data_IF_803848710026
#
_entry.id   IF_803848710026
#
_cell.length_a   1.000
_cell.length_b   1.000
_cell.length_c   1.000
_cell.angle_alpha   90.00
_cell.angle_beta   90.00
_cell.angle_gamma   90.00
#
_symmetry.space_group_name_H-M   'P 1'
#
loop_
_entity.id
_entity.type
_entity.pdbx_description
1 polymer ?
#
# COMPACT_ATOMS: atom_id res chain seq x y z
N UNK A 1 -5.51 -31.12 31.10
CA UNK A 1 -4.64 -30.09 31.34
C UNK A 1 -4.02 -29.96 29.85
N UNK A 2 -4.34 -28.46 29.46
CA UNK A 2 -4.24 -28.02 28.10
C UNK A 2 -3.08 -27.60 27.98
N UNK A 3 -1.87 -28.49 27.48
CA UNK A 3 -0.41 -28.61 27.18
C UNK A 3 -0.37 -26.60 26.91
N UNK A 4 0.87 -26.45 27.85
CA UNK A 4 1.17 -25.07 27.80
C UNK A 4 1.49 -24.49 26.28
N UNK A 5 1.45 -25.28 25.32
CA UNK A 5 1.43 -24.78 23.93
C UNK A 5 0.07 -23.96 23.59
N UNK A 6 -1.03 -24.62 24.09
CA UNK A 6 -2.19 -24.16 23.56
C UNK A 6 -2.37 -22.94 24.04
N UNK A 7 -2.12 -23.05 25.34
CA UNK A 7 -1.64 -21.24 26.09
C UNK A 7 -1.15 -20.54 25.34
N UNK A 8 -0.18 -21.19 24.73
CA UNK A 8 0.91 -20.30 23.58
C UNK A 8 0.36 -19.79 22.49
N UNK A 9 -0.40 -21.01 21.95
CA UNK A 9 -1.02 -20.97 20.71
C UNK A 9 -2.22 -19.85 20.78
N UNK A 10 -3.20 -19.50 21.81
CA UNK A 10 -4.18 -18.47 22.40
C UNK A 10 -3.47 -17.64 22.54
N UNK A 11 -2.19 -17.27 22.74
CA UNK A 11 -1.61 -15.57 23.12
C UNK A 11 -0.93 -15.06 22.02
N UNK A 12 -0.77 -16.06 20.73
CA UNK A 12 -0.15 -15.86 19.70
C UNK A 12 -1.08 -14.53 19.18
N UNK A 13 -2.25 -14.28 19.39
CA UNK A 13 -3.32 -13.41 18.69
C UNK A 13 -2.69 -12.45 19.53
N UNK A 14 -2.33 -12.18 20.86
CA UNK A 14 -1.64 -10.57 21.00
C UNK A 14 -0.30 -10.74 21.44
N UNK A 15 0.79 -10.42 19.99
CA UNK A 15 2.24 -10.20 20.25
C UNK A 15 2.50 -8.90 21.31
N UNK A 16 1.46 -7.80 21.37
CA UNK A 16 1.79 -7.04 22.22
C UNK A 16 1.58 -7.09 23.88
N UNK A 17 1.09 -8.21 24.10
CA UNK A 17 1.32 -9.08 25.38
C UNK A 17 2.69 -9.50 25.65
N UNK A 18 3.19 -10.10 24.99
CA UNK A 18 4.58 -10.78 24.90
C UNK A 18 5.49 -9.78 25.12
N UNK A 19 5.59 -8.89 23.89
CA UNK A 19 6.03 -7.47 24.31
C UNK A 19 6.49 -6.07 25.60
N UNK A 20 5.46 -6.16 25.90
CA UNK A 20 5.12 -5.70 27.55
C UNK A 20 6.10 -6.58 28.59
N UNK A 21 5.04 -7.96 28.51
CA UNK A 21 5.61 -8.84 29.44
C UNK A 21 7.04 -9.12 29.51
N UNK A 22 7.81 -9.08 28.21
CA UNK A 22 9.41 -9.13 28.36
C UNK A 22 9.60 -7.56 28.81
N UNK A 23 9.50 -6.77 28.57
CA UNK A 23 9.57 -5.64 28.86
C UNK A 23 9.37 -4.96 30.47
N UNK A 24 8.48 -5.76 30.95
CA UNK A 24 8.32 -5.70 32.59
C UNK A 24 9.74 -6.87 32.87
N UNK A 25 10.24 -8.07 32.24
CA UNK A 25 11.03 -8.75 32.86
C UNK A 25 12.03 -8.15 32.86
N UNK A 26 12.41 -7.51 31.86
CA UNK A 26 13.62 -6.88 31.06
C UNK A 26 13.56 -5.85 32.24
N UNK A 27 12.96 -5.38 32.81
CA UNK A 27 12.70 -4.23 33.93
C UNK A 27 13.73 -4.48 35.30
N UNK A 28 12.94 -5.99 35.38
CA UNK A 28 13.42 -6.26 36.80
C UNK A 28 14.76 -7.05 36.77
N UNK A 29 14.78 -8.15 35.72
CA UNK A 29 15.57 -8.78 35.04
C UNK A 29 16.44 -8.48 33.89
N UNK A 30 17.46 -7.68 33.58
CA UNK A 30 18.00 -7.17 32.74
C UNK A 30 18.58 -8.24 31.74
N UNK A 31 18.95 -9.54 32.44
CA UNK A 31 19.85 -10.37 31.32
C UNK A 31 18.67 -11.45 31.34
N UNK A 32 17.61 -11.48 31.81
CA UNK A 32 16.95 -12.97 31.22
C UNK A 32 16.33 -12.18 29.81
N UNK A 33 16.70 -13.71 29.14
CA UNK A 33 15.90 -13.72 27.95
C UNK A 33 15.62 -15.36 27.84
N UNK A 34 13.70 -15.98 27.84
CA UNK A 34 13.56 -16.87 27.86
C UNK A 34 14.26 -17.69 26.14
N UNK A 35 14.61 -19.34 26.34
CA UNK A 35 14.89 -19.65 25.71
C UNK A 35 14.27 -20.09 24.19
N UNK A 36 14.61 -19.42 22.99
CA UNK A 36 13.99 -19.73 21.90
C UNK A 36 12.98 -18.14 21.55
N UNK A 37 13.14 -16.94 22.55
CA UNK A 37 12.36 -15.40 22.46
C UNK A 37 13.13 -15.02 21.09
N UNK A 38 14.43 -15.08 20.82
CA UNK A 38 14.72 -14.59 19.64
C UNK A 38 14.47 -15.20 18.57
N UNK A 39 14.10 -16.35 18.51
CA UNK A 39 13.90 -17.27 17.41
C UNK A 39 12.77 -16.84 17.13
N UNK A 40 11.61 -16.51 18.60
CA UNK A 40 10.34 -16.33 17.78
C UNK A 40 10.01 -14.77 17.33
N UNK A 41 10.82 -13.44 17.77
CA UNK A 41 10.45 -12.73 17.41
C UNK A 41 11.52 -12.54 15.72
N UNK A 42 12.67 -13.09 15.54
CA UNK A 42 12.88 -13.13 13.77
C UNK A 42 11.36 -13.43 13.13
N UNK A 43 10.72 -14.43 14.00
CA UNK A 43 9.63 -15.21 12.81
C UNK A 43 8.21 -14.51 12.84
N UNK A 44 8.06 -13.74 14.00
CA UNK A 44 7.06 -12.87 14.07
C UNK A 44 7.16 -11.38 13.13
N UNK A 45 8.48 -11.48 12.61
CA UNK A 45 9.34 -9.71 12.63
C UNK A 45 9.11 -10.41 10.48
N UNK A 46 9.76 -11.77 10.22
CA UNK A 46 9.19 -11.95 8.79
C UNK A 46 7.87 -12.23 8.34
N UNK A 47 7.16 -12.81 9.46
CA UNK A 47 5.70 -12.99 8.87
C UNK A 47 5.37 -11.74 8.96
N UNK A 48 5.33 -10.82 9.68
CA UNK A 48 4.90 -9.22 9.81
C UNK A 48 5.78 -8.65 8.24
N UNK A 49 6.46 -8.87 7.67
CA UNK A 49 7.18 -8.37 6.34
C UNK A 49 6.14 -8.90 5.47
N UNK A 50 5.88 -10.10 5.45
CA UNK A 50 5.44 -10.91 4.32
C UNK A 50 3.88 -10.31 3.96
N UNK A 51 2.92 -10.38 4.92
CA UNK A 51 2.38 -9.91 5.36
C UNK A 51 1.80 -8.38 4.76
N UNK A 52 2.98 -7.23 5.35
CA UNK A 52 2.62 -5.98 4.76
C UNK A 52 3.10 -6.19 3.19
N UNK A 53 3.78 -6.83 2.71
CA UNK A 53 4.07 -6.82 1.49
C UNK A 53 3.20 -7.35 0.79
N UNK A 54 2.35 -8.33 1.12
CA UNK A 54 1.56 -8.92 0.33
C UNK A 54 0.32 -8.18 0.16
N UNK A 55 0.04 -7.29 1.16
CA UNK A 55 -1.05 -6.48 1.24
C UNK A 55 -0.99 -5.18 0.72
N UNK A 56 0.67 -4.45 0.63
CA UNK A 56 1.06 -3.38 -0.04
C UNK A 56 1.03 -3.66 -1.82
N UNK A 57 1.15 -4.83 -2.16
CA UNK A 57 0.82 -5.43 -3.63
C UNK A 57 -0.10 -5.24 -3.97
N UNK A 58 -1.33 -5.60 -3.07
CA UNK A 58 -2.49 -5.94 -3.63
C UNK A 58 -3.05 -4.69 -3.56
N UNK A 59 -2.76 -3.24 -2.50
CA UNK A 59 -2.82 -2.36 -2.86
C UNK A 59 -2.49 -1.29 -4.11
N UNK A 60 -1.69 -1.67 -4.63
CA UNK A 60 -0.89 -1.17 -5.63
C UNK A 60 -1.72 -1.69 -6.99
N UNK A 61 -1.66 -2.91 -7.06
CA UNK A 61 -2.79 -3.29 -8.44
C UNK A 61 -4.24 -2.63 -8.19
N UNK A 62 -4.69 -2.68 -7.00
CA UNK A 62 -6.34 -2.65 -7.05
C UNK A 62 -6.09 -0.75 -7.07
N UNK A 63 -5.23 0.05 -7.05
CA UNK A 63 -5.25 1.47 -6.91
C UNK A 63 -5.14 1.85 -8.51
N UNK A 64 -4.49 0.58 -9.38
CA UNK A 64 -3.90 0.66 -10.79
C UNK A 64 -5.33 0.60 -11.20
N UNK A 65 -6.11 -0.35 -11.00
CA UNK A 65 -7.01 -0.69 -11.92
C UNK A 65 -8.30 0.35 -11.46
N UNK A 66 -8.53 0.74 -10.57
CA UNK A 66 -9.64 1.47 -9.99
C UNK A 66 -9.14 3.01 -10.31
N UNK A 67 -7.78 3.72 -10.59
CA UNK A 67 -7.53 4.67 -11.14
C UNK A 67 -7.58 5.10 -12.87
N UNK A 68 -7.53 3.83 -12.89
CA UNK A 68 -7.44 3.79 -14.95
C UNK A 68 -9.52 3.48 -15.11
N UNK A 69 -9.92 3.18 -14.20
CA UNK A 69 -11.27 3.13 -14.93
C UNK A 69 -11.77 4.61 -14.31
N UNK A 70 -12.08 5.08 -13.44
CA UNK A 70 -12.01 6.36 -12.76
C UNK A 70 -11.63 7.37 -14.67
N UNK A 71 -10.59 7.40 -14.41
CA UNK A 71 -10.41 8.23 -15.52
C UNK A 71 -10.91 7.85 -16.98
N UNK A 72 -11.17 6.67 -17.23
CA UNK A 72 -11.88 6.43 -18.14
C UNK A 72 -13.55 6.56 -17.87
N UNK A 73 -14.11 6.35 -16.79
CA UNK A 73 -15.30 7.10 -16.35
C UNK A 73 -15.86 8.85 -16.57
N UNK A 74 -14.51 9.14 -15.96
CA UNK A 74 -14.98 11.26 -15.88
C UNK A 74 -14.73 11.69 -17.20
N UNK A 75 -13.91 10.63 -18.45
CA UNK A 75 -13.22 11.30 -19.51
C UNK A 75 -13.63 10.65 -21.16
N UNK A 76 -14.28 9.46 -20.31
CA UNK A 76 -15.10 8.77 -22.09
C UNK A 76 -13.89 8.68 -22.97
N UNK A 77 -14.27 8.18 -23.68
CA UNK A 77 -13.10 8.86 -24.93
C UNK A 77 -12.24 9.42 -25.01
N UNK A 78 -12.06 10.60 -24.55
CA UNK A 78 -10.86 11.55 -24.00
C UNK A 78 -9.62 10.96 -23.19
N UNK A 79 -10.15 9.65 -22.24
CA UNK A 79 -9.43 9.19 -20.92
C UNK A 79 -7.61 9.43 -20.87
N UNK A 80 -7.25 8.82 -22.07
CA UNK A 80 -6.09 8.95 -22.86
C UNK A 80 -5.23 10.24 -22.80
N UNK A 81 -6.14 11.12 -23.41
CA UNK A 81 -5.59 12.64 -23.87
C UNK A 81 -6.00 13.21 -22.06
N UNK A 82 -6.47 12.94 -21.40
CA UNK A 82 -6.17 13.52 -20.06
C UNK A 82 -5.06 13.17 -19.18
N UNK A 83 -4.66 11.85 -19.54
CA UNK A 83 -3.30 11.09 -18.78
C UNK A 83 -1.71 10.96 -19.76
N UNK A 84 -2.30 11.66 -20.61
CA UNK A 84 -1.25 11.39 -22.01
C UNK A 84 0.21 11.61 -21.60
N UNK A 85 0.42 12.56 -20.55
CA UNK A 85 1.89 12.70 -19.90
C UNK A 85 2.50 11.27 -19.14
N UNK A 86 1.67 10.16 -18.45
CA UNK A 86 1.67 9.30 -17.84
C UNK A 86 1.53 7.88 -18.90
N UNK A 87 1.11 8.13 -19.93
CA UNK A 87 0.98 7.45 -21.43
C UNK A 87 1.97 7.53 -22.11
N UNK A 88 2.83 8.65 -22.07
CA UNK A 88 4.23 8.97 -22.52
C UNK A 88 5.12 8.20 -21.85
N UNK A 89 4.92 8.37 -20.39
CA UNK A 89 6.19 7.22 -19.70
C UNK A 89 5.94 5.57 -20.16
N UNK A 90 4.55 5.73 -19.85
CA UNK A 90 4.37 4.12 -19.81
C UNK A 90 5.08 3.49 -21.03
N UNK A 91 4.86 4.46 -22.73
CA UNK A 91 5.48 3.91 -23.85
C UNK A 91 7.13 4.05 -23.51
N UNK A 92 7.75 4.73 -22.65
CA UNK A 92 8.74 4.68 -22.86
C UNK A 92 9.59 4.33 -21.75
N UNK A 93 8.79 3.42 -21.01
CA UNK A 93 9.05 2.03 -20.49
C UNK A 93 9.29 0.80 -20.99
N UNK A 94 8.11 0.55 -22.05
CA UNK A 94 7.69 -0.43 -22.79
C UNK A 94 9.07 -0.21 -23.39
N UNK A 95 9.73 0.64 -24.38
CA UNK A 95 10.74 0.90 -25.20
C UNK A 95 11.85 0.18 -24.48
N UNK A 96 12.38 0.70 -23.26
CA UNK A 96 13.47 0.50 -22.46
C UNK A 96 13.30 -1.23 -21.92
N UNK A 97 12.13 -1.76 -21.84
CA UNK A 97 11.99 -3.08 -21.56
C UNK A 97 12.29 -3.87 -23.06
N UNK A 98 11.95 -3.71 -24.24
CA UNK A 98 11.84 -4.19 -25.11
C UNK A 98 13.82 -3.98 -25.84
N UNK A 99 14.11 -2.77 -25.06
CA UNK A 99 15.66 -2.45 -25.51
C UNK A 99 16.26 -3.78 -24.52
N UNK A 100 15.93 -3.81 -23.43
CA UNK A 100 16.32 -4.77 -22.23
C UNK A 100 16.32 -6.43 -22.31
N UNK A 101 14.79 -7.13 -22.57
CA UNK A 101 14.54 -8.24 -22.95
C UNK A 101 14.28 -8.79 -24.05
N UNK A 102 15.49 -9.43 -25.25
CA UNK A 102 14.52 -10.00 -26.53
C UNK A 102 13.58 -10.38 -26.67
N UNK A 103 13.02 -11.26 -25.63
CA UNK A 103 12.20 -11.96 -25.58
C UNK A 103 10.82 -11.42 -25.56
N UNK A 104 10.86 -9.96 -24.90
CA UNK A 104 9.15 -9.19 -24.62
C UNK A 104 9.37 -8.24 -26.42
N UNK A 105 7.98 -8.52 -26.22
CA UNK A 105 7.17 -8.00 -27.88
C UNK A 105 6.20 -6.85 -27.12
N UNK A 106 7.30 -5.24 -27.73
CA UNK A 106 6.34 -4.09 -27.62
C UNK A 106 5.22 -4.45 -28.17
N UNK A 107 4.58 -4.74 -28.93
CA UNK A 107 3.19 -4.68 -29.95
C UNK A 107 2.17 -4.91 -29.35
N UNK A 108 2.40 -6.23 -27.95
CA UNK A 108 1.57 -6.46 -27.33
C UNK A 108 1.10 -6.13 -26.47
N UNK A 109 2.34 -5.09 -25.68
CA UNK A 109 2.14 -4.84 -24.98
C UNK A 109 0.70 -3.56 -24.39
N UNK A 110 -0.20 -3.62 -23.46
CA UNK A 110 -0.54 -2.74 -23.26
C UNK A 110 -0.06 -1.65 -22.19
N UNK A 111 0.20 -0.58 -22.20
CA UNK A 111 0.81 0.45 -21.68
C UNK A 111 0.09 0.56 -20.35
N UNK A 112 -0.98 0.25 -19.95
CA UNK A 112 -1.44 0.49 -18.37
C UNK A 112 -1.21 0.01 -17.82
N UNK A 113 -0.51 -1.34 -18.53
CA UNK A 113 0.33 -2.54 -17.53
C UNK A 113 1.95 -1.63 -16.88
N UNK A 114 2.31 -0.98 -17.62
CA UNK A 114 3.22 0.13 -17.27
C UNK A 114 2.99 1.10 -16.43
N UNK A 115 1.90 1.39 -15.74
CA UNK A 115 1.74 2.65 -15.15
C UNK A 115 2.26 1.92 -13.41
N UNK A 116 3.11 2.92 -12.99
CA UNK A 116 3.61 2.68 -11.45
C UNK A 116 2.93 3.64 -10.46
N UNK A 117 3.23 3.16 -9.28
CA UNK A 117 3.02 4.16 -8.45
C UNK A 117 2.95 5.74 -8.06
N UNK A 118 4.11 5.94 -8.81
CA UNK A 118 4.14 7.68 -8.91
C UNK A 118 3.27 8.14 -10.14
N UNK A 119 3.20 7.18 -11.10
CA UNK A 119 2.19 7.63 -12.14
C UNK A 119 0.51 7.17 -11.70
N UNK A 120 0.31 6.69 -10.94
CA UNK A 120 -1.30 6.34 -9.94
C UNK A 120 -1.15 7.56 -9.33
N UNK A 121 -0.14 7.61 -8.38
CA UNK A 121 -0.41 9.26 -7.62
C UNK A 121 -0.77 10.56 -8.02
N UNK A 122 0.56 10.73 -9.65
CA UNK A 122 0.28 11.80 -10.43
C UNK A 122 -1.00 12.13 -10.77
N UNK A 123 -1.62 11.11 -11.08
CA UNK A 123 -3.24 11.09 -11.80
C UNK A 123 -4.47 11.65 -10.68
N UNK A 124 -3.69 10.71 -9.78
CA UNK A 124 -5.04 11.36 -8.51
C UNK A 124 -5.02 12.65 -8.41
N UNK A 125 -3.70 13.32 -7.68
CA UNK A 125 -3.16 14.75 -7.53
C UNK A 125 -3.64 15.61 -8.67
N UNK A 126 -3.28 15.18 -10.03
CA UNK A 126 -4.11 16.05 -10.64
C UNK A 126 -5.13 16.60 -11.16
N UNK A 127 -6.37 15.22 -10.79
CA UNK A 127 -7.23 15.26 -11.30
C UNK A 127 -8.39 15.14 -10.05
N UNK A 128 -7.92 15.23 -9.06
CA UNK A 128 -8.44 15.36 -7.51
C UNK A 128 -10.06 16.52 -7.41
N UNK A 129 -9.53 17.28 -8.42
CA UNK A 129 -11.23 18.34 -7.93
C UNK A 129 -11.77 18.34 -9.62
N UNK A 130 -11.41 17.32 -10.36
CA UNK A 130 -12.20 17.39 -11.42
C UNK A 130 -13.49 17.18 -11.18
N UNK A 131 -14.49 17.78 -12.26
CA UNK A 131 -15.90 17.03 -12.38
C UNK A 131 -16.08 17.24 -13.54
N UNK A 132 -17.01 16.48 -14.05
CA UNK A 132 -17.77 16.61 -15.63
C UNK A 132 -18.61 17.63 -15.55
N UNK A 133 -18.82 18.77 -16.54
CA UNK A 133 -19.91 19.23 -16.71
C UNK A 133 -21.31 18.85 -16.86
N UNK A 134 -21.35 17.82 -17.79
CA UNK A 134 -22.02 16.73 -18.07
C UNK A 134 -23.03 16.21 -17.08
N UNK A 135 -22.00 15.63 -16.52
CA UNK A 135 -22.49 14.92 -14.77
C UNK A 135 -21.71 15.51 -13.40
N UNK A 136 -22.64 16.56 -13.01
CA UNK A 136 -22.57 16.77 -11.80
C UNK A 136 -22.26 16.21 -10.60
N UNK A 137 -22.86 15.02 -10.78
CA UNK A 137 -23.31 13.71 -9.72
C UNK A 137 -22.12 12.72 -9.67
N UNK A 138 -21.19 13.00 -10.82
CA UNK A 138 -20.11 11.92 -10.98
C UNK A 138 -19.34 11.55 -9.67
N UNK A 139 -19.06 10.46 -9.22
CA UNK A 139 -18.03 10.40 -7.82
C UNK A 139 -16.27 11.01 -8.44
N UNK A 140 -15.93 12.16 -7.61
CA UNK A 140 -14.52 12.28 -8.21
C UNK A 140 -13.47 11.54 -7.39
N UNK A 141 -12.49 11.59 -7.99
CA UNK A 141 -10.98 11.45 -7.45
C UNK A 141 -11.01 12.03 -5.50
N UNK A 142 -11.52 12.92 -5.64
CA UNK A 142 -11.54 13.69 -3.85
C UNK A 142 -12.75 12.51 -3.26
N UNK A 143 -13.20 12.35 -3.71
CA UNK A 143 -14.66 11.02 -2.86
C UNK A 143 -14.55 9.73 -3.27
N UNK A 144 -13.75 9.26 -3.87
CA UNK A 144 -13.35 8.01 -4.50
C UNK A 144 -11.87 7.86 -3.25
N UNK A 145 -11.18 8.51 -3.69
CA UNK A 145 -9.27 8.05 -3.03
C UNK A 145 -9.14 9.03 -1.46
N UNK A 146 -10.30 9.75 -0.90
CA UNK A 146 -10.14 10.35 0.23
C UNK A 146 -10.03 9.27 1.51
N UNK A 147 -8.98 8.70 1.96
CA UNK A 147 -8.67 7.43 2.93
C UNK A 147 -7.76 8.02 4.24
N UNK A 148 -8.82 8.01 5.17
CA UNK A 148 -8.75 8.35 6.77
C UNK A 148 -7.45 7.32 7.37
N UNK A 149 -6.45 6.88 7.72
CA UNK A 149 -6.09 6.48 8.46
C UNK A 149 -5.83 6.02 9.82
N UNK A 150 -6.38 7.57 10.26
CA UNK A 150 -6.62 7.45 12.01
C UNK A 150 -7.37 8.85 12.30
N UNK A 151 -8.72 8.30 13.41
CA UNK A 151 -9.59 9.41 13.43
C UNK A 151 -9.59 10.42 13.81
N UNK A 152 -8.26 10.70 14.28
CA UNK A 152 -7.79 11.61 14.91
C UNK A 152 -6.88 12.90 13.59
N UNK A 153 -6.74 11.90 12.68
CA UNK A 153 -6.05 13.09 11.46
C UNK A 153 -7.10 14.20 11.06
N UNK A 154 -6.70 15.72 10.87
CA UNK A 154 -7.47 16.09 10.46
C UNK A 154 -7.25 16.13 8.76
N UNK A 155 -8.86 15.98 8.33
CA UNK A 155 -9.60 15.65 7.15
C UNK A 155 -10.09 16.81 6.61
N UNK A 156 -9.47 18.25 6.04
CA UNK A 156 -10.02 19.39 5.75
C UNK A 156 -8.86 19.43 4.23
N UNK A 157 -7.84 19.46 4.70
CA UNK A 157 -7.47 19.55 3.02
C UNK A 157 -6.82 18.33 2.24
N UNK A 158 -6.35 18.67 0.89
CA UNK A 158 -6.21 17.77 -0.13
C UNK A 158 -4.90 17.25 0.04
N UNK A 159 -4.24 17.76 0.98
CA UNK A 159 -2.97 17.24 1.58
C UNK A 159 -3.16 16.01 2.60
N UNK A 160 -4.00 16.76 3.53
CA UNK A 160 -4.38 15.40 4.68
C UNK A 160 -5.03 14.43 4.04
N UNK A 161 -6.16 14.66 3.24
CA UNK A 161 -6.62 13.60 2.35
C UNK A 161 -6.17 12.18 1.51
N UNK A 162 -5.06 13.16 1.06
CA UNK A 162 -4.01 12.18 0.29
C UNK A 162 -3.21 11.86 1.11
N UNK A 163 -2.63 12.01 2.31
CA UNK A 163 -1.32 11.91 3.00
C UNK A 163 -0.97 10.53 2.92
N UNK A 164 -1.70 9.33 3.00
CA UNK A 164 -1.83 8.35 3.06
C UNK A 164 -1.15 7.41 1.55
N UNK A 165 -1.26 8.09 0.38
CA UNK A 165 -0.12 7.90 -0.80
C UNK A 165 0.60 8.16 -0.65
N UNK A 166 1.67 9.16 0.34
CA UNK A 166 2.45 9.37 0.46
C UNK A 166 3.66 8.40 1.78
N UNK A 167 2.71 7.71 2.55
CA UNK A 167 2.74 6.62 3.52
C UNK A 167 3.14 5.52 2.83
N UNK A 168 1.83 5.34 2.04
CA UNK A 168 1.95 4.30 1.17
C UNK A 168 3.30 3.92 0.24
N UNK A 169 3.58 5.05 -0.49
CA UNK A 169 4.96 5.07 -1.00
C UNK A 169 6.23 5.01 -0.09
N UNK A 170 6.30 5.59 0.64
CA UNK A 170 7.59 5.12 1.96
C UNK A 170 7.27 3.69 2.21
N UNK A 171 6.46 2.94 2.50
CA UNK A 171 6.28 1.49 3.07
C UNK A 171 6.53 0.65 1.69
N UNK A 172 6.71 0.92 0.29
CA UNK A 172 7.07 0.37 -0.51
C UNK A 172 8.55 0.21 -0.51
N UNK A 173 9.30 1.06 0.21
CA UNK A 173 10.44 1.12 -0.25
C UNK A 173 10.86 -0.46 0.84
N UNK A 174 10.40 -0.88 1.62
CA UNK A 174 10.51 -1.95 2.49
C UNK A 174 10.13 -3.11 1.35
N UNK A 175 9.65 -3.27 0.84
CA UNK A 175 9.90 -4.42 0.02
C UNK A 175 9.95 -4.64 -1.43
N UNK A 176 10.54 -3.48 -1.71
CA UNK A 176 10.96 -2.71 -3.30
C UNK A 176 12.70 -2.77 -3.28
N UNK A 177 12.60 -2.19 -1.96
CA UNK A 177 14.23 -1.72 -1.84
C UNK A 177 15.37 -2.73 -1.02
N UNK A 178 16.04 -3.82 -1.70
CA UNK A 178 16.91 -4.32 -1.19
C UNK A 178 17.79 -4.30 0.32
N UNK A 179 17.91 -2.63 0.80
CA UNK A 179 18.19 -1.94 1.89
C UNK A 179 17.17 -1.52 2.35
N UNK A 180 15.08 -1.36 2.05
CA UNK A 180 14.52 -0.72 3.13
C UNK A 180 14.75 -1.18 4.31
N UNK A 181 14.00 -0.05 5.07
CA UNK A 181 13.91 -0.62 6.18
C UNK A 181 12.48 -1.14 6.54
N UNK A 182 12.66 -2.28 7.28
CA UNK A 182 11.58 -3.54 7.88
C UNK A 182 9.94 -2.30 8.09
N UNK A 183 9.23 -2.84 7.44
CA UNK A 183 7.64 -2.71 8.03
C UNK A 183 7.34 -2.71 9.52
N UNK A 184 6.86 -2.00 10.29
CA UNK A 184 6.50 -2.19 11.95
C UNK A 184 5.30 -2.49 11.43
N UNK A 185 4.38 -2.48 12.91
CA UNK A 185 2.69 -3.14 12.78
C UNK A 185 1.65 -2.41 12.64
N UNK A 186 2.70 -0.65 13.23
CA UNK A 186 1.27 0.36 13.19
C UNK A 186 1.17 0.59 11.22
N UNK A 187 2.33 0.49 10.47
CA UNK A 187 2.28 0.46 9.16
C UNK A 187 2.14 -0.47 8.29
N UNK A 188 1.64 -1.76 9.21
CA UNK A 188 1.07 -2.86 8.29
C UNK A 188 -0.42 -2.79 8.81
N UNK A 189 -0.59 -2.48 9.68
CA UNK A 189 -2.40 -2.09 10.10
C UNK A 189 -3.05 -0.89 9.31
N UNK A 190 -1.94 0.43 8.88
CA UNK A 190 -2.45 1.29 8.06
C UNK A 190 -2.36 0.36 6.76
N UNK A 191 -1.36 -0.35 6.32
CA UNK A 191 -1.85 -1.23 4.74
C UNK A 191 -3.67 -1.87 4.96
N UNK A 192 -3.52 -2.36 6.02
CA UNK A 192 -4.81 -3.15 6.17
C UNK A 192 -5.96 -1.75 6.24
N UNK A 193 -5.70 -0.74 6.73
CA UNK A 193 -6.88 0.42 6.57
C UNK A 193 -6.72 0.37 5.10
N UNK A 194 -6.15 0.78 4.36
CA UNK A 194 -5.87 1.25 3.00
C UNK A 194 -6.87 0.63 2.33
N UNK A 195 -6.21 -1.17 2.51
CA UNK A 195 -7.23 -1.89 1.60
C UNK A 195 -8.26 -2.25 1.40
N UNK A 196 -9.31 -2.35 3.17
CA UNK A 196 -10.18 -2.31 3.69
C UNK A 196 -10.79 -0.92 2.51
N UNK A 197 -10.60 0.49 2.58
CA UNK A 197 -11.20 1.28 2.21
C UNK A 197 -10.88 1.52 0.67
N UNK A 198 -10.17 0.46 0.15
CA UNK A 198 -10.24 0.18 -1.29
C UNK A 198 -11.08 -1.00 -1.71
N UNK A 199 -11.76 -1.68 -0.73
CA UNK A 199 -12.74 -2.77 -0.81
C UNK A 199 -13.87 -2.55 -0.71
N UNK A 200 -14.18 -1.29 0.22
CA UNK A 200 -15.66 -0.89 0.72
C UNK A 200 -16.72 -0.05 -0.70
N UNK A 201 -16.31 -0.15 -2.12
CA UNK A 201 -17.30 -0.55 -3.05
C UNK A 201 -18.18 -1.30 -4.01
#
# INVERSE_FOLDING_TARGET
DKSDLEIIKGAQADTTWMRKFQQAVNNEFPEFIPDGYEKWLETQDKDLQAEGQSIGREIVEKLKQQVVEKVQELFGNKWETAISEVRARCKNRINEREASDENFNSVDADWTDFIDFSDIKSIIEKHWFYKPEDDPSAVTFEKEFSIQLSPEDSFRTKKERTRWLTDLNSYRDAWEKTKGKPLNRTQVEALRTILLSLRAD
#
